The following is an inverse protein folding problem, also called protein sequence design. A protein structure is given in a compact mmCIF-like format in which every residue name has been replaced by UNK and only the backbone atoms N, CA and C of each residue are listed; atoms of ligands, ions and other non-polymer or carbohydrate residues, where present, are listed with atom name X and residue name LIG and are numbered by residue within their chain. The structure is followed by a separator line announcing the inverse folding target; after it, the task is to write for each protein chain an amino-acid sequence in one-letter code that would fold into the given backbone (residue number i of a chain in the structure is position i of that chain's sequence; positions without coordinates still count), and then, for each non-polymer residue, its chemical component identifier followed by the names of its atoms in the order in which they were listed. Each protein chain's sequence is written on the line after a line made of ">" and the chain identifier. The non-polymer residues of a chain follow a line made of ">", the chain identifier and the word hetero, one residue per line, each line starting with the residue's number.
data_IF_587096260807
#
_entry.id   IF_587096260807
#
_cell.length_a   1.000
_cell.length_b   1.000
_cell.length_c   1.000
_cell.angle_alpha   90.00
_cell.angle_beta   90.00
_cell.angle_gamma   90.00
#
_symmetry.space_group_name_H-M   'P 1'
#
loop_
_entity.id
_entity.type
_entity.pdbx_description
1 polymer ?
#
# COMPACT_ATOMS: atom_id res chain seq x y z
N UNK A 1 0.13 -11.06 24.55
CA UNK A 1 0.24 -10.54 23.15
C UNK A 1 0.52 -11.45 22.26
N UNK A 2 0.25 -12.28 21.61
CA UNK A 2 1.17 -12.83 20.17
C UNK A 2 0.72 -12.53 18.80
N UNK A 3 -0.60 -12.08 18.50
CA UNK A 3 -1.09 -12.01 17.50
C UNK A 3 -0.41 -11.87 15.88
N UNK A 4 0.24 -10.66 16.18
CA UNK A 4 0.98 -10.03 15.13
C UNK A 4 2.12 -11.24 14.19
N UNK A 5 2.55 -11.55 15.46
CA UNK A 5 3.46 -12.59 14.55
C UNK A 5 3.17 -13.75 13.55
N UNK A 6 1.62 -14.11 13.79
CA UNK A 6 1.10 -14.91 12.74
C UNK A 6 0.85 -14.76 11.59
N UNK A 7 0.39 -12.96 11.18
CA UNK A 7 -0.01 -12.41 10.05
C UNK A 7 1.13 -12.22 9.14
N UNK A 8 2.17 -11.71 9.36
CA UNK A 8 3.28 -11.50 8.23
C UNK A 8 3.99 -12.78 8.42
N UNK A 9 4.02 -13.81 8.91
CA UNK A 9 4.76 -14.83 8.82
C UNK A 9 3.67 -15.79 8.29
N UNK A 10 2.52 -15.68 7.84
CA UNK A 10 1.09 -16.57 6.95
C UNK A 10 1.58 -15.58 5.42
N UNK A 11 1.49 -14.55 5.12
CA UNK A 11 1.57 -13.79 4.04
C UNK A 11 3.38 -14.47 3.57
N UNK A 12 4.16 -14.00 4.55
CA UNK A 12 5.47 -14.62 3.82
C UNK A 12 6.26 -16.09 3.61
N UNK A 13 5.43 -17.35 4.28
CA UNK A 13 5.10 -18.23 3.75
C UNK A 13 4.11 -18.75 2.68
N UNK A 14 3.27 -17.77 1.92
CA UNK A 14 2.54 -18.25 1.06
C UNK A 14 2.95 -18.33 -0.51
N UNK A 15 2.34 -19.30 -1.06
CA UNK A 15 3.05 -19.96 -2.07
C UNK A 15 2.05 -19.20 -3.52
N UNK A 16 1.01 -19.11 -3.25
CA UNK A 16 0.07 -18.48 -4.26
C UNK A 16 -0.60 -16.48 -3.68
N UNK A 17 -1.22 -16.29 -4.56
CA UNK A 17 -1.80 -14.51 -4.26
C UNK A 17 -3.50 -15.39 -3.32
N UNK A 18 -3.88 -16.40 -3.76
CA UNK A 18 -4.97 -17.00 -3.28
C UNK A 18 -4.91 -17.21 -1.64
N UNK A 19 -3.74 -17.69 -1.43
CA UNK A 19 -3.32 -17.61 0.35
C UNK A 19 -3.72 -16.62 0.74
N UNK A 20 -2.63 -15.83 0.29
CA UNK A 20 -2.50 -13.92 0.91
C UNK A 20 -4.05 -13.56 1.25
N UNK A 21 -4.74 -13.76 0.18
CA UNK A 21 -6.20 -12.89 0.05
C UNK A 21 -6.80 -14.09 1.34
N UNK A 22 -6.92 -15.41 1.42
CA UNK A 22 -7.69 -15.61 2.57
C UNK A 22 -7.11 -15.74 3.59
N UNK A 23 -6.15 -15.19 4.23
CA UNK A 23 -5.78 -14.34 5.37
C UNK A 23 -6.19 -13.14 5.14
N UNK A 24 -6.54 -12.32 4.39
CA UNK A 24 -6.83 -11.19 4.28
C UNK A 24 -8.31 -10.84 5.16
N UNK A 25 -8.61 -11.98 3.82
CA UNK A 25 -10.68 -11.62 3.81
C UNK A 25 -10.82 -12.21 5.56
N UNK A 26 -10.04 -13.11 6.16
CA UNK A 26 -10.30 -13.19 7.60
C UNK A 26 -9.61 -12.61 8.24
N UNK A 27 -8.83 -11.56 8.20
CA UNK A 27 -8.43 -10.95 9.59
C UNK A 27 -7.91 -9.37 9.09
N UNK A 28 -8.24 -8.60 8.28
CA UNK A 28 -7.84 -7.34 7.19
C UNK A 28 -8.21 -6.23 8.32
N UNK A 29 -8.95 -6.34 9.28
CA UNK A 29 -9.01 -5.37 10.18
C UNK A 29 -7.92 -5.29 11.47
N UNK A 30 -7.66 -6.61 11.54
CA UNK A 30 -5.88 -6.82 12.47
C UNK A 30 -4.88 -6.35 11.41
N UNK A 31 -4.73 -6.28 10.12
CA UNK A 31 -3.70 -5.78 9.41
C UNK A 31 -3.01 -4.38 9.63
N UNK A 32 -1.94 -4.17 9.84
CA UNK A 32 -0.91 -2.84 9.78
C UNK A 32 -0.55 -2.89 8.33
N UNK A 33 -0.41 -0.97 8.12
CA UNK A 33 0.26 -0.74 6.81
C UNK A 33 1.31 -1.82 6.64
N UNK A 34 2.04 -2.21 7.67
CA UNK A 34 3.07 -3.29 6.95
C UNK A 34 2.58 -4.27 6.83
N UNK A 35 1.93 -5.22 7.29
CA UNK A 35 1.26 -6.07 6.71
C UNK A 35 0.16 -6.46 5.57
N UNK A 36 -0.33 -5.06 5.08
CA UNK A 36 -0.24 -4.87 3.77
C UNK A 36 0.94 -4.61 2.56
N UNK A 37 1.78 -3.79 3.62
CA UNK A 37 3.02 -4.07 2.34
C UNK A 37 3.55 -5.14 2.19
N UNK A 38 3.28 -5.92 3.11
CA UNK A 38 4.02 -7.35 2.91
C UNK A 38 3.10 -7.98 1.87
N UNK A 39 1.79 -8.10 2.46
CA UNK A 39 0.68 -8.98 1.51
C UNK A 39 1.26 -8.54 -0.24
N UNK A 40 0.98 -6.92 -0.48
CA UNK A 40 1.19 -6.39 -2.06
C UNK A 40 2.68 -6.64 -2.69
N UNK A 41 3.56 -6.80 -1.74
CA UNK A 41 5.03 -7.23 -2.47
C UNK A 41 5.42 -8.66 -2.47
N UNK A 42 4.51 -9.44 -1.67
CA UNK A 42 4.24 -11.25 -1.78
C UNK A 42 3.61 -11.48 -2.99
N UNK A 43 2.29 -10.98 -2.80
CA UNK A 43 1.53 -11.07 -4.41
C UNK A 43 2.32 -10.60 -5.44
N UNK A 44 2.93 -9.19 -5.53
CA UNK A 44 3.99 -8.91 -6.46
C UNK A 44 4.90 -10.09 -7.12
N UNK A 45 5.54 -10.60 -6.31
CA UNK A 45 6.89 -11.65 -6.40
C UNK A 45 6.01 -13.05 -7.40
N UNK A 46 4.74 -13.25 -6.35
CA UNK A 46 4.28 -14.27 -6.91
C UNK A 46 4.18 -14.25 -8.85
N UNK A 47 3.75 -13.08 -9.29
CA UNK A 47 3.63 -12.77 -10.82
C UNK A 47 2.14 -13.09 -10.82
N UNK A 48 1.02 -13.86 -9.59
CA UNK A 48 0.19 -13.98 -9.85
C UNK A 48 -0.52 -13.10 -9.28
N UNK A 49 -1.34 -12.13 -10.31
CA UNK A 49 -2.23 -10.89 -10.08
C UNK A 49 -3.78 -10.90 -10.05
N UNK A 50 -4.13 -11.21 -8.95
CA UNK A 50 -5.49 -11.27 -9.03
C UNK A 50 -6.28 -9.80 -9.00
N UNK A 51 -6.17 -9.21 -9.88
CA UNK A 51 -6.10 -8.12 -9.92
C UNK A 51 -7.85 -7.60 -10.18
N UNK A 52 -8.47 -8.28 -10.04
CA UNK A 52 -10.06 -8.14 -10.30
C UNK A 52 -11.00 -9.11 -9.06
N UNK A 53 -9.80 -9.24 -8.03
CA UNK A 53 -10.07 -9.81 -7.32
C UNK A 53 -10.79 -9.22 -5.93
N UNK A 54 -11.80 -9.19 -5.10
CA UNK A 54 -12.68 -8.37 -4.48
C UNK A 54 -11.77 -7.93 -2.60
N UNK A 55 -11.89 -9.20 -2.73
CA UNK A 55 -10.25 -9.20 -1.42
C UNK A 55 -9.44 -8.39 -1.21
N UNK A 56 -8.89 -8.31 -2.36
CA UNK A 56 -7.80 -7.39 -3.27
C UNK A 56 -8.17 -5.93 -3.05
N UNK A 57 -9.15 -5.81 -3.26
CA UNK A 57 -9.72 -4.26 -3.79
C UNK A 57 -10.45 -3.93 -2.02
N UNK A 58 -11.27 -4.37 -1.72
CA UNK A 58 -11.95 -3.99 -0.27
C UNK A 58 -10.94 -4.21 0.67
N UNK A 59 -10.65 -5.52 0.84
CA UNK A 59 -9.62 -6.14 2.02
C UNK A 59 -8.41 -5.22 2.16
N UNK A 60 -7.51 -4.86 1.04
CA UNK A 60 -6.30 -4.33 1.32
C UNK A 60 -6.36 -2.97 0.80
N UNK A 61 -6.75 -2.48 -0.07
CA UNK A 61 -6.28 -1.02 -0.74
C UNK A 61 -7.20 -0.13 -0.73
N UNK A 62 -8.56 -0.66 -0.44
CA UNK A 62 -10.08 0.72 0.08
C UNK A 62 -9.54 1.03 1.32
N UNK A 63 -8.70 0.27 2.57
CA UNK A 63 -9.54 1.05 3.54
C UNK A 63 -7.41 1.35 3.87
N UNK A 64 -6.99 1.68 2.75
CA UNK A 64 -5.51 2.18 3.05
C UNK A 64 -5.67 3.93 3.45
N UNK A 65 -5.96 4.98 2.88
CA UNK A 65 -6.51 5.36 3.18
C UNK A 65 -7.31 6.00 4.88
N UNK A 66 -7.85 5.78 4.89
CA UNK A 66 -8.42 5.54 6.61
C UNK A 66 -7.41 4.91 8.07
N UNK A 67 -6.60 3.75 7.36
CA UNK A 67 -5.95 2.75 7.90
C UNK A 67 -4.55 3.95 8.21
N UNK A 68 -4.22 4.88 7.20
CA UNK A 68 -3.78 6.11 6.99
C UNK A 68 -3.48 7.30 8.06
N UNK A 69 -4.66 7.70 8.18
CA UNK A 69 -5.41 8.62 8.77
C UNK A 69 -5.52 8.72 10.15
N UNK A 70 -5.62 7.04 10.66
CA UNK A 70 -6.43 6.71 12.23
C UNK A 70 -5.11 6.62 13.14
N UNK A 71 -3.58 7.16 12.63
CA UNK A 71 -3.02 7.29 13.39
C UNK A 71 -2.86 5.88 14.47
N UNK A 72 -3.36 4.83 14.26
CA UNK A 72 -2.71 3.72 15.30
C UNK A 72 -1.85 2.93 14.95
N UNK A 73 -1.17 3.70 13.37
CA UNK A 73 0.21 3.26 12.79
C UNK A 73 1.33 4.64 12.59
N UNK A 74 2.02 4.31 14.06
CA UNK A 74 2.86 6.10 14.17
C UNK A 74 3.77 5.52 12.65
N UNK A 75 3.54 6.74 11.12
CA UNK A 75 3.22 6.08 10.23
C UNK A 75 4.43 6.33 10.14
N UNK A 76 5.64 4.78 9.82
CA UNK A 76 6.83 5.18 8.87
C UNK A 76 6.76 5.46 7.36
N UNK A 77 7.07 6.89 7.13
CA UNK A 77 6.57 7.39 6.00
C UNK A 77 7.71 7.12 4.92
N UNK A 78 8.77 5.48 5.12
CA UNK A 78 8.88 4.90 4.35
C UNK A 78 8.01 3.81 3.89
N UNK A 79 7.34 3.01 4.71
CA UNK A 79 6.34 2.00 4.38
C UNK A 79 4.77 2.63 3.68
N UNK A 80 4.42 3.90 3.85
CA UNK A 80 3.39 4.60 3.37
C UNK A 80 3.95 4.58 1.52
N UNK A 81 5.08 4.98 1.32
CA UNK A 81 6.17 5.61 0.51
C UNK A 81 6.08 3.90 -0.48
N UNK A 82 6.26 2.86 0.07
CA UNK A 82 6.61 1.71 -0.72
C UNK A 82 5.19 1.23 -0.51
N UNK A 83 4.21 1.22 0.09
CA UNK A 83 2.83 0.75 0.34
C UNK A 83 2.40 1.76 -1.30
N UNK A 84 2.40 2.99 -1.39
CA UNK A 84 2.08 3.44 -3.03
C UNK A 84 2.86 2.86 -3.90
N UNK A 85 4.10 2.80 -3.75
CA UNK A 85 4.99 2.08 -5.13
C UNK A 85 4.36 1.00 -5.61
N UNK A 86 4.42 0.44 -4.47
CA UNK A 86 3.35 -1.00 -4.76
C UNK A 86 2.21 -1.14 -5.32
N UNK A 87 1.58 -0.31 -5.23
CA UNK A 87 -0.55 -0.43 -5.71
C UNK A 87 -0.01 0.12 -7.17
N UNK A 88 1.05 0.96 -7.38
CA UNK A 88 1.85 1.31 -9.00
C UNK A 88 1.81 -0.05 -9.32
N UNK A 89 2.95 -0.61 -9.03
CA UNK A 89 3.28 -1.94 -9.54
C UNK A 89 2.34 -2.78 -9.72
N UNK A 90 0.79 -2.51 -9.07
CA UNK A 90 0.16 -3.44 -9.45
C UNK A 90 -0.84 -3.44 -11.18
N UNK A 91 -0.71 -2.21 -11.24
CA UNK A 91 -0.85 -1.69 -12.58
C UNK A 91 -2.27 -1.84 -13.11
N UNK A 92 -3.02 -1.69 -11.46
CA UNK A 92 -4.55 -1.48 -11.85
C UNK A 92 -5.26 -0.38 -11.76
N UNK A 93 -6.31 -1.11 -13.25
CA UNK A 93 -6.67 0.54 -13.98
C UNK A 93 -7.95 0.58 -13.94
N UNK A 94 -8.47 1.49 -13.04
CA UNK A 94 -9.49 1.47 -11.71
C UNK A 94 -9.76 3.19 -11.05
N UNK A 95 -10.94 3.77 -11.60
CA UNK A 95 -11.13 5.26 -10.63
C UNK A 95 -10.75 5.10 -9.82
N UNK A 96 -11.61 4.41 -9.14
CA UNK A 96 -11.11 4.41 -7.44
C UNK A 96 -9.51 4.08 -7.24
N UNK A 97 -8.63 3.55 -7.63
CA UNK A 97 -7.55 3.23 -7.30
C UNK A 97 -6.67 4.92 -7.79
N UNK A 98 -7.04 5.50 -8.35
CA UNK A 98 -6.44 6.81 -8.71
C UNK A 98 -6.96 7.94 -7.49
N UNK A 99 -8.20 7.71 -7.36
CA UNK A 99 -9.11 7.96 -5.95
C UNK A 99 -8.32 8.01 -4.62
N UNK A 100 -7.57 6.40 -4.23
CA UNK A 100 -6.64 6.24 -3.12
C UNK A 100 -5.32 6.51 -3.46
N UNK A 101 -4.73 6.71 -4.83
CA UNK A 101 -3.39 6.81 -4.82
C UNK A 101 -3.23 8.63 -4.67
N UNK A 102 -4.19 9.22 -4.76
CA UNK A 102 -4.65 10.69 -4.79
C UNK A 102 -4.01 11.16 -3.43
N UNK A 103 -5.03 10.31 -2.65
CA UNK A 103 -5.18 10.41 -1.00
C UNK A 103 -3.97 10.17 -0.30
N UNK A 104 -3.13 8.72 -0.36
CA UNK A 104 -2.40 8.47 0.01
C UNK A 104 -0.89 9.29 -0.38
N UNK A 105 -1.05 9.99 -1.90
CA UNK A 105 0.29 10.83 -2.16
C UNK A 105 0.32 11.81 -1.39
N UNK A 106 -1.08 12.52 -1.25
CA UNK A 106 -1.33 13.60 -0.36
C UNK A 106 -0.69 13.81 1.21
N UNK A 107 -1.37 12.95 1.44
CA UNK A 107 -0.88 12.27 3.07
C UNK A 107 0.45 12.01 2.84
N UNK A 108 1.71 12.02 1.58
CA UNK A 108 3.17 12.04 2.07
C UNK A 108 3.74 13.41 2.32
N UNK A 109 2.93 14.63 2.35
CA UNK A 109 3.53 15.82 2.29
C UNK A 109 3.73 16.02 3.76
N UNK A 110 2.87 15.76 4.87
CA UNK A 110 3.09 15.98 6.05
C UNK A 110 4.54 15.16 6.30
N UNK A 111 5.12 14.57 5.70
CA UNK A 111 5.99 13.59 6.14
C UNK A 111 7.27 14.14 5.00
N UNK A 112 7.71 14.96 4.07
CA UNK A 112 8.56 15.82 3.20
C UNK A 112 9.72 15.68 3.55
N UNK A 113 10.01 16.37 4.88
CA UNK A 113 11.26 16.31 5.66
C UNK A 113 12.00 14.99 6.23
N UNK A 114 10.88 13.95 6.58
CA UNK A 114 11.45 12.80 7.21
C UNK A 114 11.77 11.84 6.13
N UNK A 115 11.53 12.05 4.64
CA UNK A 115 11.16 10.99 3.74
C UNK A 115 12.87 11.20 3.40
N UNK A 116 12.95 9.69 2.89
CA UNK A 116 14.37 9.63 2.42
C UNK A 116 14.69 9.47 0.70
N UNK A 117 15.37 10.15 -0.06
CA UNK A 117 15.43 10.53 -1.40
C UNK A 117 14.51 8.91 -2.08
N UNK A 118 15.14 8.02 -1.89
CA UNK A 118 14.42 6.56 -1.97
C UNK A 118 12.65 6.52 -2.33
N UNK A 119 12.42 7.05 -0.98
CA UNK A 119 11.05 6.94 -0.61
C UNK A 119 10.55 8.24 -1.29
N UNK A 120 11.17 9.15 -1.49
CA UNK A 120 10.33 10.60 -2.60
C UNK A 120 10.53 9.60 -3.82
N UNK A 121 11.66 9.32 -4.44
CA UNK A 121 11.28 8.65 -6.06
C UNK A 121 10.53 7.82 -5.74
N UNK A 122 10.20 7.27 -5.05
CA UNK A 122 8.70 5.74 -4.92
C UNK A 122 7.51 6.53 -5.53
N UNK A 123 7.42 7.60 -4.49
CA UNK A 123 5.97 8.24 -4.73
C UNK A 123 6.01 9.08 -5.95
N UNK A 124 7.25 9.88 -6.09
CA UNK A 124 7.07 10.34 -7.69
C UNK A 124 6.72 9.64 -8.70
N UNK A 125 7.96 8.62 -8.90
CA UNK A 125 7.44 6.90 -9.77
C UNK A 125 6.24 6.74 -10.09
N UNK A 126 5.30 6.74 -8.84
CA UNK A 126 3.88 5.71 -8.80
C UNK A 126 2.91 6.99 -9.17
N UNK A 127 3.23 8.46 -8.97
CA UNK A 127 2.32 9.46 -9.11
C UNK A 127 2.52 9.34 -10.85
N UNK A 128 3.77 9.18 -11.59
CA UNK A 128 3.85 9.38 -13.05
C UNK A 128 2.95 8.22 -13.68
N UNK A 129 3.35 6.77 -12.98
CA UNK A 129 2.96 5.54 -13.79
C UNK A 129 1.18 5.65 -13.85
N UNK A 130 0.45 6.10 -12.47
CA UNK A 130 -0.64 6.06 -12.01
C UNK A 130 -1.22 7.18 -12.72
N UNK A 131 -0.66 8.46 -13.85
CA UNK A 131 -1.23 9.54 -13.98
C UNK A 131 -1.97 10.12 -13.42
N UNK A 132 -1.30 10.22 -11.87
CA UNK A 132 -1.71 11.28 -11.13
C UNK A 132 -0.96 12.61 -10.98
N UNK A 133 -2.03 13.43 -11.19
CA UNK A 133 -0.90 14.96 -11.29
C UNK A 133 -1.43 15.53 -9.78
N UNK A 134 -0.52 15.90 -9.03
CA UNK A 134 -0.75 16.72 -7.79
C UNK A 134 0.51 17.61 -7.91
N UNK A 135 0.79 18.60 -8.55
CA UNK A 135 1.24 19.42 -8.22
C UNK A 135 1.66 19.98 -7.56
N UNK A 136 1.50 20.02 -6.06
CA UNK A 136 1.29 20.46 -4.76
C UNK A 136 2.20 20.00 -3.64
N UNK A 137 2.12 17.93 -4.26
CA UNK A 137 2.88 17.10 -3.75
C UNK A 137 4.31 16.93 -4.43
N UNK A 138 4.03 16.80 -5.55
CA UNK A 138 5.69 17.24 -6.11
C UNK A 138 6.61 18.40 -5.94
N UNK A 139 6.05 19.99 -5.82
CA UNK A 139 6.43 20.58 -4.85
C UNK A 139 6.73 20.53 -3.48
N UNK A 140 6.22 19.75 -2.79
CA UNK A 140 7.04 19.72 -1.33
C UNK A 140 7.94 18.83 -1.33
N UNK A 141 8.08 17.73 -2.46
CA UNK A 141 8.75 16.59 -2.01
C UNK A 141 10.28 16.77 -3.39
N UNK A 142 10.31 18.01 -3.64
CA UNK A 142 11.19 18.51 -4.29
C UNK A 142 11.98 19.89 -4.04
#
# INVERSE_FOLDING_TARGET
>A
MPVRTGIRRGIQNSTTSDKILKIAAYRHEEFSLGDILEALTRIIQLGDYPLEDPVLIDMLIRPLPDKVRSGKFVSNPTVLASVIHKLAKLKLRRSFLQQVMMELCTMTVQYGETLSPRSISNVLWAMATMKVELPEVFHALC
#
